data_IF_329760092582
#
_entry.id   IF_329760092582
#
_cell.length_a   1.000
_cell.length_b   1.000
_cell.length_c   1.000
_cell.angle_alpha   90.00
_cell.angle_beta   90.00
_cell.angle_gamma   90.00
#
_symmetry.space_group_name_H-M   'P 1'
#
loop_
_entity.id
_entity.type
_entity.pdbx_description
1 polymer ?
#
# COMPACT_ATOMS: atom_id res chain seq x y z
N UNK A 1 -6.34 -7.71 -18.86
CA UNK A 1 -7.31 -7.59 -19.51
C UNK A 1 -8.00 -6.65 -19.42
N UNK A 2 -8.55 -6.99 -20.93
CA UNK A 2 -9.47 -5.24 -20.85
C UNK A 2 -10.62 -5.40 -20.47
N UNK A 3 -10.52 -4.16 -19.56
CA UNK A 3 -12.40 -3.51 -18.70
C UNK A 3 -13.27 -3.63 -19.68
N UNK A 4 -14.23 -4.41 -20.17
CA UNK A 4 -15.63 -3.99 -20.71
C UNK A 4 -16.15 -3.06 -19.77
N UNK A 5 -16.80 -2.16 -19.97
CA UNK A 5 -17.80 -1.18 -19.19
C UNK A 5 -19.02 -1.83 -19.43
N UNK A 6 -19.55 -2.93 -18.59
CA UNK A 6 -21.06 -3.58 -18.17
C UNK A 6 -21.99 -2.13 -17.60
N UNK A 7 -22.76 -1.44 -18.78
CA UNK A 7 -23.51 -0.65 -18.58
C UNK A 7 -24.70 -0.87 -17.63
N UNK A 8 -24.87 -2.42 -16.84
CA UNK A 8 -25.96 -2.69 -15.97
C UNK A 8 -25.04 -2.75 -14.93
N UNK A 9 -23.65 -3.07 -14.78
CA UNK A 9 -23.04 -2.99 -13.76
C UNK A 9 -23.02 -1.81 -13.19
N UNK A 10 -23.18 -0.51 -13.62
CA UNK A 10 -22.81 0.88 -13.15
C UNK A 10 -24.43 1.37 -12.33
N UNK A 11 -25.23 0.93 -13.56
CA UNK A 11 -27.21 0.69 -12.64
C UNK A 11 -26.96 0.21 -11.21
N UNK A 12 -26.39 -1.12 -11.21
CA UNK A 12 -26.94 -2.02 -10.23
C UNK A 12 -25.60 -2.10 -8.72
N UNK A 13 -24.78 -0.79 -9.40
CA UNK A 13 -23.09 -0.95 -8.08
C UNK A 13 -24.11 -0.62 -6.83
N UNK A 14 -25.09 0.49 -7.22
CA UNK A 14 -25.60 0.82 -5.11
C UNK A 14 -26.15 -0.16 -4.54
N UNK A 15 -27.44 -1.14 -5.57
CA UNK A 15 -27.92 -2.06 -4.81
C UNK A 15 -27.23 -3.01 -4.50
N UNK A 16 -25.83 -3.76 -5.55
CA UNK A 16 -25.38 -4.72 -4.72
C UNK A 16 -24.37 -4.47 -3.31
N UNK A 17 -23.44 -3.22 -3.54
CA UNK A 17 -22.94 -2.93 -2.51
C UNK A 17 -24.04 -2.60 -0.75
N UNK A 18 -24.87 -2.62 -1.24
CA UNK A 18 -25.48 -2.75 -0.15
C UNK A 18 -26.18 -3.92 0.47
N UNK A 19 -26.11 -5.06 -0.10
CA UNK A 19 -26.25 -6.61 0.20
C UNK A 19 -24.93 -6.71 0.23
N UNK A 20 -23.44 -6.72 -0.06
CA UNK A 20 -22.40 -6.96 -0.22
C UNK A 20 -22.81 -6.47 1.55
N UNK A 21 -22.72 -5.21 1.61
CA UNK A 21 -22.55 -4.90 2.90
C UNK A 21 -23.69 -5.07 4.35
N UNK A 22 -24.98 -5.76 3.62
CA UNK A 22 -25.47 -6.89 4.35
C UNK A 22 -25.13 -8.37 4.68
N UNK A 23 -24.84 -8.95 3.64
CA UNK A 23 -23.60 -10.07 3.83
C UNK A 23 -22.54 -9.72 5.22
N UNK A 24 -21.38 -9.13 5.11
CA UNK A 24 -20.36 -8.40 6.43
C UNK A 24 -20.80 -8.49 7.14
N UNK A 25 -21.90 -7.94 7.28
CA UNK A 25 -22.69 -8.00 9.09
C UNK A 25 -22.69 -9.12 9.43
N UNK A 26 -23.15 -9.94 8.77
CA UNK A 26 -23.37 -11.60 9.43
C UNK A 26 -22.56 -12.80 9.53
N UNK A 27 -21.22 -11.87 9.03
CA UNK A 27 -19.82 -12.61 8.84
C UNK A 27 -19.26 -12.43 10.14
N UNK A 28 -18.33 -13.80 11.06
CA UNK A 28 -17.90 -13.38 12.34
C UNK A 28 -16.56 -12.35 12.51
N UNK A 29 -15.99 -12.90 10.91
CA UNK A 29 -14.25 -12.37 11.04
C UNK A 29 -14.27 -12.23 9.84
N UNK A 30 -13.20 -11.22 9.01
CA UNK A 30 -12.70 -10.38 8.29
C UNK A 30 -12.03 -11.73 7.45
N UNK A 31 -11.54 -12.74 8.10
CA UNK A 31 -10.64 -13.97 7.80
C UNK A 31 -11.64 -14.55 6.49
N UNK A 32 -12.99 -14.63 7.21
CA UNK A 32 -14.22 -15.92 6.85
C UNK A 32 -14.17 -15.71 4.82
N UNK A 33 -14.44 -16.66 4.70
CA UNK A 33 -14.14 -16.99 3.14
C UNK A 33 -15.05 -15.82 2.03
N UNK A 34 -16.60 -15.77 3.11
CA UNK A 34 -17.59 -14.88 1.90
C UNK A 34 -17.08 -13.59 2.33
N UNK A 35 -16.70 -13.08 3.68
CA UNK A 35 -15.80 -11.69 3.70
C UNK A 35 -14.83 -11.51 2.94
N UNK A 36 -13.46 -12.50 2.61
CA UNK A 36 -12.95 -12.21 1.47
C UNK A 36 -13.14 -11.91 0.40
N UNK A 37 -14.32 -12.83 -0.65
CA UNK A 37 -14.93 -12.51 -1.93
C UNK A 37 -15.70 -11.22 -1.64
N UNK A 38 -16.32 -11.22 -0.49
CA UNK A 38 -17.00 -9.69 -0.30
C UNK A 38 -16.59 -7.93 -0.57
N UNK A 39 -15.05 -8.59 -0.35
CA UNK A 39 -14.03 -7.52 -0.04
C UNK A 39 -13.38 -7.09 -1.55
N UNK A 40 -13.30 -8.78 -2.33
CA UNK A 40 -12.46 -8.25 -3.43
C UNK A 40 -13.65 -7.99 -4.47
N UNK A 41 -14.72 -8.27 -4.41
CA UNK A 41 -15.96 -7.64 -5.53
C UNK A 41 -16.43 -5.79 -5.11
N UNK A 42 -15.84 -5.63 -3.41
CA UNK A 42 -15.92 -4.15 -3.38
C UNK A 42 -14.78 -3.66 -3.89
N UNK A 43 -13.63 -4.32 -4.39
CA UNK A 43 -12.32 -3.54 -4.61
C UNK A 43 -12.38 -3.85 -6.50
N UNK A 44 -12.69 -4.34 -7.12
CA UNK A 44 -13.40 -4.56 -8.26
C UNK A 44 -14.42 -3.55 -8.52
N UNK A 45 -15.77 -3.18 -7.96
CA UNK A 45 -16.58 -2.22 -7.86
C UNK A 45 -15.93 -0.62 -7.88
N UNK A 46 -15.00 -0.64 -6.64
CA UNK A 46 -13.99 0.65 -7.03
C UNK A 46 -13.07 1.08 -8.08
N UNK A 47 -12.95 -0.33 -8.64
CA UNK A 47 -12.13 -0.21 -9.39
C UNK A 47 -12.55 -0.09 -10.97
N UNK A 48 -13.37 -0.73 -11.10
CA UNK A 48 -13.77 -0.58 -12.54
C UNK A 48 -15.54 0.16 -12.94
N UNK A 49 -16.63 0.85 -11.59
CA UNK A 49 -17.80 1.40 -11.43
C UNK A 49 -17.32 2.65 -10.89
N UNK A 50 -17.00 3.94 -11.60
CA UNK A 50 -17.02 5.04 -11.64
C UNK A 50 -18.08 5.87 -10.98
N UNK A 51 -19.49 5.30 -10.94
CA UNK A 51 -20.51 5.33 -9.96
C UNK A 51 -20.40 5.17 -8.60
N UNK A 52 -20.11 3.98 -7.97
CA UNK A 52 -19.98 3.69 -7.01
C UNK A 52 -18.43 4.89 -6.11
N UNK A 53 -19.59 5.00 -5.21
CA UNK A 53 -19.07 6.13 -4.18
C UNK A 53 -19.60 5.45 -2.93
N UNK A 54 -18.78 4.75 -1.91
CA UNK A 54 -18.84 4.62 -0.64
C UNK A 54 -18.75 5.57 -0.12
N UNK A 55 -20.05 5.50 1.21
CA UNK A 55 -19.13 6.33 2.06
C UNK A 55 -18.30 6.74 2.65
N UNK A 56 -17.75 7.52 3.65
CA UNK A 56 -16.65 7.87 4.75
C UNK A 56 -16.56 6.84 5.73
N UNK A 57 -17.88 6.46 6.11
CA UNK A 57 -18.00 6.07 7.25
C UNK A 57 -18.22 4.80 6.86
N UNK A 58 -18.46 4.06 5.55
CA UNK A 58 -18.43 2.61 5.23
C UNK A 58 -16.82 2.43 4.77
N UNK A 59 -16.09 2.98 4.17
CA UNK A 59 -14.87 2.81 3.93
C UNK A 59 -13.93 3.24 5.09
N UNK A 60 -14.26 3.75 5.93
CA UNK A 60 -13.18 3.43 7.56
C UNK A 60 -13.32 2.42 7.96
N UNK A 61 -15.05 1.48 8.10
CA UNK A 61 -15.46 0.16 8.57
C UNK A 61 -15.05 -0.98 7.95
N UNK A 62 -14.46 -0.49 6.44
CA UNK A 62 -14.05 -1.62 5.77
C UNK A 62 -12.31 -2.16 5.82
N UNK A 63 -11.88 -0.87 6.25
CA UNK A 63 -10.51 -0.81 6.14
C UNK A 63 -9.62 -0.85 7.62
N UNK A 64 -10.47 -0.63 8.73
CA UNK A 64 -10.35 -0.55 10.02
C UNK A 64 -10.33 -2.47 10.47
N UNK A 65 -11.98 -2.87 9.89
CA UNK A 65 -11.86 -4.45 10.08
C UNK A 65 -11.00 -5.13 9.68
N UNK A 66 -10.61 -4.98 8.00
CA UNK A 66 -9.89 -5.40 7.40
C UNK A 66 -8.70 -5.51 7.38
N UNK A 67 -8.16 -4.21 8.19
CA UNK A 67 -6.54 -4.15 8.83
C UNK A 67 -6.09 -4.20 10.23
N UNK A 68 -7.66 -4.81 10.75
CA UNK A 68 -8.08 -5.08 12.57
C UNK A 68 -6.79 -5.92 12.79
N UNK A 69 -6.39 -7.15 12.21
CA UNK A 69 -5.41 -8.33 12.32
C UNK A 69 -3.99 -7.76 11.22
N UNK A 70 -3.43 -6.82 12.20
CA UNK A 70 -2.08 -6.15 11.53
C UNK A 70 -1.04 -8.15 11.63
N UNK A 71 -1.26 -8.86 12.16
CA UNK A 71 -0.21 -9.57 12.95
C UNK A 71 -0.47 -11.01 12.03
N UNK A 72 -1.48 -11.64 11.45
CA UNK A 72 -1.82 -11.98 10.93
C UNK A 72 -0.62 -12.54 9.64
N UNK A 73 0.56 -13.44 9.84
CA UNK A 73 1.56 -13.71 8.71
C UNK A 73 1.15 -14.70 8.02
N UNK A 74 0.27 -15.25 8.00
CA UNK A 74 -0.36 -16.20 6.78
C UNK A 74 -0.80 -15.07 5.63
N UNK A 75 0.45 -15.28 4.79
CA UNK A 75 0.70 -14.83 3.30
C UNK A 75 -0.69 -15.04 2.25
N UNK A 76 -1.54 -16.02 2.82
CA UNK A 76 -1.82 -16.77 2.21
C UNK A 76 -3.64 -15.79 1.71
N UNK A 77 -3.77 -15.16 2.92
CA UNK A 77 -5.13 -15.03 3.53
C UNK A 77 -5.78 -12.99 3.37
N UNK A 78 -4.13 -12.43 2.74
CA UNK A 78 -4.37 -10.87 2.68
C UNK A 78 -4.63 -10.23 1.25
N UNK A 79 -5.10 -10.71 0.41
CA UNK A 79 -5.36 -10.94 -1.05
C UNK A 79 -5.94 -9.91 -1.32
N UNK A 80 -7.61 -10.27 -0.65
CA UNK A 80 -8.82 -8.92 -0.74
C UNK A 80 -8.17 -7.89 0.13
N UNK A 81 -7.26 -7.74 1.23
CA UNK A 81 -7.06 -6.33 1.85
C UNK A 81 -6.32 -6.04 1.03
N UNK A 82 -5.22 -6.22 0.25
CA UNK A 82 -4.23 -5.57 -0.98
C UNK A 82 -5.32 -5.08 -1.74
N UNK A 83 -6.31 -5.63 -2.10
CA UNK A 83 -6.76 -5.58 -3.64
C UNK A 83 -7.84 -4.35 -3.15
N UNK A 84 -8.29 -4.10 -2.08
CA UNK A 84 -9.10 -2.88 -1.75
C UNK A 84 -8.26 -1.89 -1.44
N UNK A 85 -7.34 -1.86 -0.46
CA UNK A 85 -6.13 -1.00 -0.26
C UNK A 85 -5.91 -0.32 -2.22
N UNK A 86 -5.38 -1.41 -2.53
CA UNK A 86 -4.88 -0.96 -4.28
C UNK A 86 -6.42 -0.27 -4.88
N UNK A 87 -7.36 -0.47 -4.55
CA UNK A 87 -8.59 0.24 -5.14
C UNK A 87 -8.59 1.44 -4.98
N UNK A 88 -8.76 1.27 -3.39
CA UNK A 88 -8.91 3.09 -2.71
C UNK A 88 -7.79 3.63 -3.24
N UNK A 89 -6.48 3.28 -3.04
CA UNK A 89 -5.68 4.07 -3.56
C UNK A 89 -5.56 4.61 -4.76
N UNK A 90 -5.82 4.01 -5.81
CA UNK A 90 -6.19 4.13 -7.17
C UNK A 90 -7.54 5.34 -7.56
N UNK A 91 -8.20 5.13 -6.90
CA UNK A 91 -8.92 6.37 -6.57
C UNK A 91 -8.94 7.51 -5.89
N UNK A 92 -7.89 7.66 -5.10
CA UNK A 92 -7.43 8.59 -4.21
C UNK A 92 -8.31 8.98 -3.26
N UNK A 93 -9.18 7.74 -2.69
CA UNK A 93 -10.05 8.13 -1.73
C UNK A 93 -9.37 8.93 -0.09
N UNK A 94 -9.00 9.79 0.54
CA UNK A 94 -8.75 10.46 1.52
C UNK A 94 -9.50 10.39 2.36
N UNK A 95 -8.85 9.37 3.17
CA UNK A 95 -8.99 8.80 4.85
C UNK A 95 -8.31 8.83 5.91
N UNK A 96 -8.35 9.08 7.13
CA UNK A 96 -7.06 9.02 7.87
C UNK A 96 -6.60 7.37 8.23
N UNK A 97 -7.64 6.67 8.05
CA UNK A 97 -7.16 5.16 8.03
C UNK A 97 -6.12 4.84 6.42
N UNK A 98 -6.69 5.60 5.97
CA UNK A 98 -5.12 5.01 4.91
C UNK A 98 -4.26 5.68 5.25
N UNK A 99 -3.79 6.54 6.12
CA UNK A 99 -2.62 6.74 6.49
C UNK A 99 -2.13 6.39 7.28
N UNK A 100 -2.76 5.22 8.18
CA UNK A 100 -1.99 4.61 9.49
C UNK A 100 -2.06 3.32 8.58
N UNK A 101 -2.84 3.11 7.71
CA UNK A 101 -2.52 1.36 6.70
C UNK A 101 -1.17 1.70 6.47
N UNK A 102 -0.71 3.14 5.78
CA UNK A 102 0.19 3.22 4.97
C UNK A 102 1.66 3.08 5.62
N UNK A 103 1.58 3.73 7.02
CA UNK A 103 2.37 3.49 7.68
C UNK A 103 3.12 1.63 8.49
N UNK A 104 1.40 1.25 8.22
CA UNK A 104 1.99 -0.62 8.92
C UNK A 104 2.50 -1.41 7.46
N UNK A 105 2.10 -0.78 6.24
CA UNK A 105 2.37 -1.19 4.74
C UNK A 105 4.29 -1.04 4.37
N UNK A 106 4.12 0.14 4.84
CA UNK A 106 5.62 0.18 4.69
C UNK A 106 7.04 -0.45 5.57
N UNK A 107 6.37 -0.53 6.93
CA UNK A 107 7.11 -1.30 7.84
C UNK A 107 6.92 -2.84 7.00
N UNK A 108 5.55 -3.78 6.58
CA UNK A 108 5.92 -5.09 5.76
C UNK A 108 6.65 -4.75 4.84
N UNK A 109 6.63 -3.79 4.16
CA UNK A 109 7.77 -3.72 2.85
C UNK A 109 8.86 -3.87 3.14
N UNK A 110 9.78 -3.97 3.93
CA UNK A 110 10.99 -4.45 4.59
C UNK A 110 10.93 -5.57 5.27
N UNK A 111 10.23 -5.92 6.16
CA UNK A 111 10.24 -6.93 7.66
C UNK A 111 9.23 -8.01 6.68
N UNK A 112 9.12 -8.07 5.76
CA UNK A 112 8.32 -9.46 5.35
C UNK A 112 9.09 -10.30 4.51
N UNK A 113 8.86 -11.98 4.56
CA UNK A 113 9.61 -12.60 4.05
C UNK A 113 9.33 -13.07 2.76
N UNK A 114 8.23 -12.69 2.10
CA UNK A 114 7.53 -12.71 1.12
C UNK A 114 7.82 -12.07 0.29
N UNK A 115 8.61 -12.20 -0.97
CA UNK A 115 8.98 -11.53 -1.70
C UNK A 115 7.67 -10.97 -2.44
N UNK A 116 7.06 -11.24 -2.69
CA UNK A 116 5.03 -10.74 -3.19
C UNK A 116 4.78 -9.75 -2.80
N UNK A 117 4.44 -10.10 -1.27
CA UNK A 117 4.19 -8.74 0.18
C UNK A 117 4.83 -8.02 -0.21
N UNK A 118 6.20 -7.65 -0.44
CA UNK A 118 6.87 -6.87 -0.41
C UNK A 118 7.05 -5.89 -1.08
N UNK A 119 6.79 -6.52 -2.72
CA UNK A 119 6.52 -6.03 -3.82
C UNK A 119 5.25 -5.27 -4.21
N UNK A 120 3.98 -5.98 -3.29
CA UNK A 120 2.76 -5.47 -3.09
C UNK A 120 2.99 -3.89 -2.51
N UNK A 121 3.58 -4.23 -1.53
CA UNK A 121 3.64 -2.90 -0.50
C UNK A 121 4.42 -1.88 -0.99
N UNK A 122 5.80 -2.33 -1.81
CA UNK A 122 6.20 -1.29 -2.26
C UNK A 122 5.60 -0.35 -3.95
N UNK A 123 4.79 -1.31 -4.43
CA UNK A 123 4.29 -0.57 -5.05
C UNK A 123 2.50 0.27 -4.67
N UNK A 124 2.00 -0.11 -3.43
CA UNK A 124 1.46 0.78 -2.91
C UNK A 124 1.98 1.82 -1.97
N UNK A 125 3.15 1.51 -1.70
CA UNK A 125 3.64 3.22 -0.63
C UNK A 125 4.16 3.90 -1.94
N UNK A 126 4.80 3.36 -2.73
CA UNK A 126 4.93 4.28 -4.30
C UNK A 126 3.91 4.78 -4.69
N UNK A 127 2.71 4.26 -4.89
CA UNK A 127 1.24 5.05 -5.55
C UNK A 127 0.83 6.30 -4.10
N UNK A 128 1.13 5.36 -3.42
CA UNK A 128 0.67 6.36 -2.13
C UNK A 128 1.38 8.01 -1.73
N UNK A 129 2.68 7.86 -1.99
CA UNK A 129 3.74 8.99 -1.84
C UNK A 129 3.51 10.12 -3.34
N UNK A 130 3.16 9.41 -3.94
CA UNK A 130 3.16 10.10 -5.30
C UNK A 130 1.55 10.78 -5.55
N UNK A 131 0.78 9.88 -5.08
CA UNK A 131 -0.39 10.38 -5.27
C UNK A 131 -1.42 11.37 -4.32
N UNK A 132 -1.00 10.81 -3.43
CA UNK A 132 -1.73 11.55 -1.69
C UNK A 132 -1.35 12.68 -1.67
N UNK A 133 -2.12 13.18 -0.53
CA UNK A 133 -1.96 15.17 -0.24
C UNK A 133 -0.81 14.76 0.73
N UNK A 134 0.33 14.61 1.32
CA UNK A 134 1.09 14.63 2.28
C UNK A 134 1.46 16.03 2.55
N UNK A 135 1.17 16.07 3.99
CA UNK A 135 2.46 17.18 4.55
C UNK A 135 3.63 17.05 4.48
N UNK A 136 4.44 18.13 4.78
CA UNK A 136 6.33 18.02 4.41
C UNK A 136 6.84 17.35 5.51
N UNK A 137 6.03 17.05 6.52
CA UNK A 137 6.56 16.21 8.01
C UNK A 137 6.23 14.55 8.08
N UNK A 138 5.10 14.47 7.48
CA UNK A 138 4.44 13.10 6.98
C UNK A 138 5.26 12.77 6.01
N UNK A 139 5.82 13.23 4.51
CA UNK A 139 6.52 13.07 3.68
C UNK A 139 8.02 12.66 4.26
N UNK A 140 8.68 13.82 4.97
CA UNK A 140 10.05 13.46 5.63
C UNK A 140 9.62 12.34 6.58
N UNK A 141 9.21 11.66 7.47
CA UNK A 141 8.66 10.26 8.43
C UNK A 141 8.64 8.81 7.51
N UNK A 142 8.19 9.16 6.23
CA UNK A 142 8.55 7.76 5.14
C UNK A 142 9.73 8.24 4.47
N UNK A 143 10.33 9.13 4.50
CA UNK A 143 11.78 9.19 3.74
C UNK A 143 12.75 8.68 4.68
N UNK A 144 12.68 9.04 5.47
CA UNK A 144 13.40 8.99 7.12
C UNK A 144 13.85 7.85 7.56
N UNK A 145 12.06 6.74 7.32
CA UNK A 145 12.25 5.12 7.23
C UNK A 145 13.08 4.87 6.17
N UNK A 146 12.56 5.22 5.44
CA UNK A 146 13.65 4.41 4.00
C UNK A 146 15.09 4.88 4.39
N UNK A 147 15.33 5.81 4.55
CA UNK A 147 16.90 5.80 4.64
C UNK A 147 17.65 5.37 6.13
N UNK A 148 16.73 5.01 7.24
CA UNK A 148 16.68 4.36 8.36
C UNK A 148 16.95 2.96 8.14
N UNK A 149 16.21 2.57 7.42
CA UNK A 149 16.21 0.94 6.78
C UNK A 149 17.04 0.78 5.81
N UNK A 150 17.85 1.11 5.28
CA UNK A 150 19.14 0.85 4.98
C UNK A 150 19.95 0.14 5.80
N UNK A 151 20.11 0.34 6.53
CA UNK A 151 21.00 -0.40 7.43
C UNK A 151 19.98 -1.50 8.66
N UNK A 152 19.14 -1.99 7.56
CA UNK A 152 17.94 -3.23 8.08
C UNK A 152 19.08 -4.57 8.22
N UNK A 153 19.08 -5.55 9.12
CA UNK A 153 19.66 -6.32 9.53
C UNK A 153 19.64 -7.45 8.12
N UNK A 154 18.68 -7.63 7.27
CA UNK A 154 18.20 -9.22 6.68
C UNK A 154 18.47 -7.87 5.28
N UNK A 155 19.21 -8.73 3.74
CA UNK A 155 19.56 -8.09 3.03
C UNK A 155 18.23 -7.77 1.85
N UNK A 156 16.81 -8.92 1.84
CA UNK A 156 16.08 -8.45 1.09
C UNK A 156 15.59 -7.23 1.47
N UNK A 157 15.32 -7.06 2.71
CA UNK A 157 14.71 -5.98 2.96
C UNK A 157 15.26 -4.48 2.50
N UNK A 158 16.93 -4.61 2.63
CA UNK A 158 17.73 -3.71 2.16
C UNK A 158 17.40 -3.26 0.84
N UNK A 159 17.40 -4.52 -0.26
CA UNK A 159 17.16 -4.55 -1.68
C UNK A 159 15.88 -3.97 -1.96
N UNK A 160 15.06 -3.89 -0.97
CA UNK A 160 13.70 -3.55 -0.94
C UNK A 160 13.24 -2.17 -0.79
N UNK A 161 14.31 -1.47 -0.41
CA UNK A 161 14.18 -0.16 0.48
C UNK A 161 15.09 0.64 -0.55
N UNK A 162 15.99 -0.07 -1.01
CA UNK A 162 17.42 0.45 -1.94
C UNK A 162 16.51 0.94 -3.51
N UNK A 163 15.77 -0.04 -4.21
CA UNK A 163 14.85 -0.11 -5.35
C UNK A 163 13.47 0.79 -4.95
N UNK A 164 13.38 0.91 -3.71
CA UNK A 164 12.21 2.13 -3.33
C UNK A 164 12.55 3.29 -3.43
N UNK A 165 13.85 3.20 -2.70
CA UNK A 165 14.65 5.07 -3.15
C UNK A 165 14.94 5.39 -4.34
N UNK A 166 15.34 4.46 -5.18
CA UNK A 166 15.61 4.33 -6.80
C UNK A 166 14.45 5.08 -7.24
N UNK A 167 13.40 4.21 -7.34
CA UNK A 167 11.86 5.14 -8.01
C UNK A 167 11.25 6.54 -7.26
N UNK A 168 11.91 6.36 -5.71
CA UNK A 168 11.56 7.80 -5.32
C UNK A 168 12.59 8.85 -6.09
N UNK A 169 13.70 8.95 -6.01
CA UNK A 169 14.68 9.68 -6.80
C UNK A 169 14.17 9.69 -8.32
N UNK A 170 14.40 8.64 -9.18
CA UNK A 170 13.35 8.86 -10.57
C UNK A 170 12.13 9.53 -11.04
N UNK A 171 10.90 9.53 -9.52
CA UNK A 171 9.55 9.77 -9.85
C UNK A 171 9.14 11.15 -9.26
N UNK A 172 9.84 11.55 -8.34
CA UNK A 172 9.73 12.68 -7.57
C UNK A 172 10.27 13.97 -8.40
N UNK A 173 9.88 15.02 -8.17
CA UNK A 173 9.83 16.52 -8.57
C UNK A 173 11.69 16.71 -8.07
N UNK A 174 12.45 17.82 -9.02
CA UNK A 174 13.92 17.24 -8.77
C UNK A 174 14.07 18.17 -7.20
N UNK A 175 13.40 19.37 -7.24
CA UNK A 175 13.22 20.63 -5.83
C UNK A 175 13.12 19.32 -4.86
N UNK A 176 12.36 18.85 -4.95
CA UNK A 176 11.94 17.67 -3.66
C UNK A 176 13.04 16.63 -3.49
N UNK A 177 13.49 16.01 -4.36
CA UNK A 177 14.78 15.46 -4.34
C UNK A 177 16.11 16.32 -3.52
N UNK A 178 15.84 17.01 -3.84
CA UNK A 178 17.77 17.93 -3.82
C UNK A 178 16.76 18.47 -2.51
N UNK A 179 15.99 18.64 -2.01
CA UNK A 179 15.61 19.21 -0.17
C UNK A 179 15.79 18.06 0.25
N UNK A 180 15.90 16.92 -0.36
CA UNK A 180 15.92 15.55 1.01
C UNK A 180 17.56 15.30 0.16
N UNK A 181 18.21 15.56 -0.25
CA UNK A 181 19.62 15.22 -1.02
C UNK A 181 20.59 14.94 0.54
N UNK A 182 20.65 15.51 1.63
CA UNK A 182 20.71 15.37 2.70
C UNK A 182 21.14 14.09 3.73
N UNK A 183 19.61 13.85 3.59
CA UNK A 183 18.69 12.69 4.25
C UNK A 183 19.22 11.63 3.45
N UNK A 184 19.72 11.07 2.29
CA UNK A 184 19.91 10.15 1.41
C UNK A 184 21.41 10.29 1.25
N UNK A 185 22.12 10.79 0.78
CA UNK A 185 23.66 10.52 0.13
C UNK A 185 24.33 10.44 1.54
N UNK A 186 24.34 10.68 2.47
CA UNK A 186 25.18 9.82 3.94
C UNK A 186 25.11 8.65 3.64
N UNK A 187 23.45 8.34 4.22
CA UNK A 187 23.27 6.18 4.28
C UNK A 187 23.77 5.93 3.06
N UNK A 188 23.56 6.29 2.04
CA UNK A 188 23.88 5.73 0.78
C UNK A 188 25.47 5.47 0.53
N UNK A 189 25.72 6.70 0.78
CA UNK A 189 27.37 6.06 0.72
C UNK A 189 28.18 5.18 1.87
N UNK A 190 27.83 5.70 2.67
CA UNK A 190 27.99 4.26 3.72
C UNK A 190 27.59 3.01 3.26
N UNK A 191 26.32 2.96 2.79
CA UNK A 191 26.37 1.25 2.28
C UNK A 191 26.72 0.91 0.86
N UNK A 192 27.17 2.05 0.38
CA UNK A 192 28.01 1.80 -1.07
C UNK A 192 29.41 1.09 -0.75
N UNK A 193 29.94 1.92 0.21
CA UNK A 193 31.55 0.74 1.10
C UNK A 193 31.18 -0.09 1.66
N UNK A 194 30.11 -0.01 2.77
CA UNK A 194 30.19 -1.11 4.01
C UNK A 194 29.05 -2.06 4.07
N UNK A 195 28.47 -2.02 2.62
CA UNK A 195 27.43 -2.84 2.39
C UNK A 195 27.70 -4.34 2.45
N UNK A 196 27.71 -5.37 3.19
CA UNK A 196 28.00 -6.71 3.23
C UNK A 196 27.53 -7.81 2.00
N UNK A 197 26.33 -7.39 1.40
CA UNK A 197 26.10 -8.08 0.33
C UNK A 197 26.54 -6.90 -1.21
N UNK A 198 27.28 -7.43 -2.28
CA UNK A 198 27.47 -6.69 -3.07
C UNK A 198 26.32 -6.54 -4.04
N UNK A 199 25.09 -7.30 -4.06
CA UNK A 199 24.00 -7.01 -4.03
C UNK A 199 23.23 -5.63 -4.37
N UNK A 200 23.38 -5.58 -2.70
CA UNK A 200 22.48 -4.40 -2.22
C UNK A 200 23.82 -3.28 -2.72
N UNK A 201 25.64 -3.31 -2.49
CA UNK A 201 26.57 -2.46 -3.06
C UNK A 201 25.77 -2.07 -4.57
N UNK A 202 25.58 -2.62 -5.35
CA UNK A 202 25.34 -2.41 -6.86
C UNK A 202 23.85 -1.78 -7.24
N UNK A 203 22.94 -1.41 -6.15
CA UNK A 203 21.65 -0.89 -6.30
C UNK A 203 21.77 0.30 -5.52
N UNK A 204 23.00 0.49 -4.99
CA UNK A 204 23.39 1.98 -4.31
C UNK A 204 24.06 3.03 -5.96
#
# INVERSE_FOLDING_TARGET
MVSLPLASLASSAAAMSKNVSSLLKRVPDASHPLAQEAFRLLAGMLRECSTYQPSTSQLRHLLTWLFADRNADSSTDRGAAFALLRAVLGRRLVVPEVYDIMAWVQSLMVQSASPHVRAVCASCLLQFLLDYPLGPARLGQHLAFLATNLAYEHEPGREQVLEMLQQVVAKFPADVVASQAELFLLPLVTRLVNDPSPRCRTLV
#
